data_IF_570137047505
#
_entry.id   IF_570137047505
#
_cell.length_a   1.000
_cell.length_b   1.000
_cell.length_c   1.000
_cell.angle_alpha   90.00
_cell.angle_beta   90.00
_cell.angle_gamma   90.00
#
_symmetry.space_group_name_H-M   'P 1'
#
loop_
_entity.id
_entity.type
_entity.pdbx_description
1 polymer ?
#
# COMPACT_ATOMS: atom_id res chain seq x y z
N UNK A 1 23.47 13.03 14.19
CA UNK A 1 22.20 12.86 13.21
C UNK A 1 22.71 13.66 11.60
N UNK A 2 23.10 13.21 10.50
CA UNK A 2 23.95 13.67 9.99
C UNK A 2 23.19 14.77 8.66
N UNK A 3 21.68 14.63 8.75
CA UNK A 3 20.85 15.70 8.16
C UNK A 3 19.91 16.14 8.94
N UNK A 4 20.03 16.78 10.67
CA UNK A 4 19.36 17.44 11.36
C UNK A 4 18.08 16.25 11.60
N UNK A 5 17.14 17.46 12.26
CA UNK A 5 16.12 17.21 12.93
C UNK A 5 14.51 17.13 12.51
N UNK A 6 14.55 18.18 11.17
CA UNK A 6 13.64 18.42 9.89
C UNK A 6 13.89 16.91 8.73
N UNK A 7 15.17 16.04 8.71
CA UNK A 7 15.44 14.79 8.06
C UNK A 7 14.15 13.85 8.84
N UNK A 8 14.04 13.68 9.79
CA UNK A 8 13.08 13.14 10.51
C UNK A 8 11.84 12.83 10.58
N UNK A 9 11.18 14.66 10.41
CA UNK A 9 10.09 15.07 10.33
C UNK A 9 9.53 14.64 8.62
N UNK A 10 10.40 15.11 8.00
CA UNK A 10 10.07 14.93 6.78
C UNK A 10 9.94 13.04 6.11
N UNK A 11 11.14 12.31 7.10
CA UNK A 11 10.53 10.61 7.07
C UNK A 11 9.47 10.09 7.26
N UNK A 12 8.84 11.06 8.24
CA UNK A 12 7.84 10.56 9.12
C UNK A 12 6.39 10.49 8.23
N UNK A 13 6.66 11.56 7.07
CA UNK A 13 5.19 11.61 6.24
C UNK A 13 5.44 10.30 4.98
N UNK A 14 6.58 9.90 4.66
CA UNK A 14 6.56 8.92 4.10
C UNK A 14 6.68 7.71 4.80
N UNK A 15 6.52 7.61 5.99
CA UNK A 15 6.67 6.44 7.16
C UNK A 15 5.57 6.28 7.00
N UNK A 16 4.31 7.76 7.17
CA UNK A 16 2.76 7.20 7.25
C UNK A 16 2.34 6.60 6.01
N UNK A 17 3.18 6.95 5.14
CA UNK A 17 2.34 6.34 3.66
C UNK A 17 2.61 4.78 3.52
N UNK A 18 3.96 4.34 4.36
CA UNK A 18 4.02 2.65 4.03
C UNK A 18 2.99 1.97 4.80
N UNK A 19 2.28 2.92 5.90
CA UNK A 19 1.24 2.48 6.90
C UNK A 19 0.18 2.29 6.25
N UNK A 20 -0.70 2.73 5.07
CA UNK A 20 -1.81 3.18 4.21
C UNK A 20 -1.87 1.66 3.91
N UNK A 21 -3.44 1.00 4.30
CA UNK A 21 -3.35 -0.19 3.83
C UNK A 21 -3.55 -0.94 4.91
N UNK A 22 -3.43 -0.86 6.65
CA UNK A 22 -3.09 -1.90 7.07
C UNK A 22 -5.09 -2.37 7.63
N UNK A 23 -5.50 -0.80 7.25
CA UNK A 23 -7.00 -1.19 7.57
C UNK A 23 -7.42 -1.93 6.37
N UNK A 24 -7.40 -2.07 5.69
CA UNK A 24 -7.91 -2.86 4.78
C UNK A 24 -8.36 -4.28 5.33
N UNK A 25 -7.21 -4.96 6.19
CA UNK A 25 -7.53 -5.80 6.65
C UNK A 25 -8.86 -6.33 8.01
N UNK A 26 -9.30 -5.05 8.45
CA UNK A 26 -10.52 -4.82 8.86
C UNK A 26 -11.42 -5.02 7.65
N UNK A 27 -12.00 -4.24 6.85
CA UNK A 27 -12.76 -4.40 6.02
C UNK A 27 -12.57 -5.89 5.67
N UNK A 28 -12.19 -6.55 5.30
CA UNK A 28 -11.88 -8.27 5.13
C UNK A 28 -12.84 -9.07 5.87
N UNK A 29 -12.34 -8.63 7.19
CA UNK A 29 -12.11 -9.19 8.26
C UNK A 29 -14.08 -8.96 8.78
N UNK A 30 -14.58 -7.65 8.34
CA UNK A 30 -15.92 -7.24 9.05
C UNK A 30 -16.95 -8.14 7.91
N UNK A 31 -16.71 -8.94 7.06
CA UNK A 31 -17.58 -9.89 6.15
C UNK A 31 -17.62 -11.15 6.77
N UNK A 32 -16.68 -11.59 7.96
CA UNK A 32 -16.61 -12.90 8.35
C UNK A 32 -17.56 -13.47 9.10
N UNK A 33 -17.97 -14.68 9.63
CA UNK A 33 -18.78 -15.00 10.25
C UNK A 33 -19.01 -14.28 11.75
N UNK A 34 -17.63 -14.11 12.31
CA UNK A 34 -17.53 -13.47 13.48
C UNK A 34 -16.34 -12.08 13.63
N UNK A 35 -17.33 -11.17 13.38
CA UNK A 35 -16.12 -9.80 12.64
C UNK A 35 -15.87 -9.11 13.64
N UNK A 36 -16.21 -9.44 14.94
CA UNK A 36 -15.43 -8.50 16.11
C UNK A 36 -14.03 -9.49 16.52
N UNK A 37 -14.05 -11.08 16.81
CA UNK A 37 -13.28 -11.53 16.98
C UNK A 37 -11.79 -11.69 15.64
N UNK A 38 -12.61 -11.55 14.80
CA UNK A 38 -11.45 -11.63 13.59
C UNK A 38 -10.78 -10.23 13.38
N UNK A 39 -11.70 -9.25 13.71
CA UNK A 39 -11.25 -8.02 13.49
C UNK A 39 -9.94 -7.80 14.46
N UNK A 40 -10.16 -7.90 15.75
CA UNK A 40 -9.17 -8.23 17.04
C UNK A 40 -8.02 -8.91 16.80
N UNK A 41 -8.37 -10.20 16.24
CA UNK A 41 -7.14 -11.10 15.20
C UNK A 41 -6.06 -10.74 14.52
N UNK A 42 -6.61 -9.63 13.39
CA UNK A 42 -6.15 -9.16 12.53
C UNK A 42 -5.25 -7.95 13.10
N UNK A 43 -5.59 -7.34 13.96
CA UNK A 43 -5.30 -6.33 14.10
C UNK A 43 -4.12 -6.18 15.15
N UNK A 44 -4.10 -7.86 16.04
CA UNK A 44 -3.05 -7.91 16.74
C UNK A 44 -1.65 -8.76 15.78
N UNK A 45 -2.20 -9.52 14.85
CA UNK A 45 -1.25 -9.96 13.98
C UNK A 45 -0.97 -8.71 13.15
N UNK A 46 -1.22 -7.77 12.56
CA UNK A 46 -1.01 -7.06 12.34
C UNK A 46 0.14 -5.90 12.80
N UNK A 47 -0.03 -5.56 13.88
CA UNK A 47 0.81 -4.82 14.75
C UNK A 47 2.18 -5.52 14.99
N UNK A 48 1.93 -6.94 15.38
CA UNK A 48 3.42 -7.78 15.00
C UNK A 48 4.07 -8.28 13.83
N UNK A 49 3.29 -8.50 12.72
CA UNK A 49 4.13 -7.92 11.65
C UNK A 49 4.58 -6.76 11.04
N UNK A 50 4.36 -5.51 11.51
CA UNK A 50 4.79 -4.56 11.45
C UNK A 50 6.33 -4.44 12.27
N UNK A 51 5.98 -4.38 13.76
CA UNK A 51 6.77 -4.57 14.39
C UNK A 51 8.26 -5.62 13.74
N UNK A 52 7.87 -6.74 13.87
CA UNK A 52 9.08 -7.72 12.85
C UNK A 52 9.73 -7.52 11.56
N UNK A 53 8.75 -7.34 10.80
CA UNK A 53 8.87 -7.12 9.21
C UNK A 53 9.46 -5.28 8.93
N UNK A 54 8.63 -4.33 9.43
CA UNK A 54 9.24 -3.19 9.17
C UNK A 54 10.54 -3.10 10.41
N UNK A 55 10.24 -2.75 11.54
CA UNK A 55 11.48 -2.29 12.12
C UNK A 55 12.08 -3.08 11.86
N UNK A 56 12.76 -4.55 11.86
CA UNK A 56 13.16 -5.75 11.57
C UNK A 56 14.34 -5.85 11.05
N UNK A 57 13.60 -5.66 9.49
CA UNK A 57 14.00 -5.45 7.88
C UNK A 57 14.94 -4.05 7.98
N UNK A 58 14.78 -2.57 8.21
CA UNK A 58 15.09 -1.32 8.47
C UNK A 58 16.27 -1.69 9.53
N UNK A 59 15.94 -2.02 10.86
CA UNK A 59 17.02 -2.19 11.56
C UNK A 59 18.35 -3.56 11.29
N UNK A 60 18.30 -4.47 10.64
CA UNK A 60 19.28 -4.80 9.60
C UNK A 60 19.86 -4.18 8.32
N UNK A 61 18.91 -3.23 8.18
CA UNK A 61 19.72 -2.91 6.60
C UNK A 61 20.59 -1.20 6.91
N UNK A 62 19.93 -1.19 8.33
CA UNK A 62 20.62 0.13 8.70
C UNK A 62 22.33 -0.31 9.23
N UNK A 63 21.92 -1.69 9.86
CA UNK A 63 23.52 -2.43 10.19
C UNK A 63 24.30 -2.89 9.53
N UNK A 64 24.00 -2.79 7.99
CA UNK A 64 24.81 -3.79 6.73
C UNK A 64 25.04 -2.24 6.07
N UNK A 65 24.33 -1.55 5.96
CA UNK A 65 24.56 -0.49 4.38
C UNK A 65 24.89 0.50 5.25
N UNK A 66 26.45 1.29 4.76
CA UNK A 66 26.33 3.02 5.60
C UNK A 66 25.36 3.78 4.46
N UNK A 67 25.14 4.97 5.13
CA UNK A 67 23.90 5.29 4.55
C UNK A 67 24.17 6.37 3.28
N UNK A 68 25.58 6.54 3.07
CA UNK A 68 26.42 7.30 1.94
C UNK A 68 27.27 6.23 0.75
N UNK A 69 26.00 4.88 0.84
CA UNK A 69 25.95 4.31 -0.17
C UNK A 69 25.99 4.88 -1.76
N UNK A 70 26.73 4.78 -2.53
CA UNK A 70 26.15 5.36 -3.71
C UNK A 70 24.57 4.72 -4.93
N UNK A 71 24.87 3.39 -4.18
CA UNK A 71 23.64 2.60 -4.66
C UNK A 71 22.46 2.77 -4.50
N UNK A 72 22.21 3.77 -3.02
CA UNK A 72 21.04 3.57 -2.55
C UNK A 72 20.22 4.81 -3.39
N UNK A 73 21.52 6.01 -3.96
CA UNK A 73 20.63 7.11 -4.57
C UNK A 73 20.38 6.20 -6.12
N UNK A 74 20.42 5.32 -6.66
CA UNK A 74 20.37 5.08 -7.73
C UNK A 74 18.89 4.28 -7.96
N UNK A 75 18.17 4.80 -8.36
CA UNK A 75 16.56 4.50 -8.58
C UNK A 75 16.28 2.65 -8.84
N UNK A 76 16.94 2.52 -10.04
CA UNK A 76 17.28 1.54 -10.69
C UNK A 76 17.74 0.49 -9.50
N UNK A 77 18.12 0.67 -8.32
CA UNK A 77 18.52 -0.68 -6.73
C UNK A 77 17.68 -0.10 -5.82
N UNK A 78 16.85 -0.91 -5.65
CA UNK A 78 16.02 -0.84 -4.11
C UNK A 78 16.45 -1.00 -3.14
N UNK A 79 16.42 -0.66 -1.92
CA UNK A 79 17.59 -0.60 -0.56
C UNK A 79 17.33 -2.17 -0.31
N UNK A 80 16.59 -2.98 -0.49
CA UNK A 80 16.56 -4.77 -0.16
C UNK A 80 17.43 -5.33 -0.97
N UNK A 81 17.61 -4.81 -2.49
CA UNK A 81 18.21 -5.44 -3.23
C UNK A 81 19.69 -5.25 -2.76
N UNK A 82 20.36 -4.11 -2.67
CA UNK A 82 21.40 -3.45 -1.80
C UNK A 82 22.11 -4.18 -0.67
N UNK A 83 21.21 -4.34 0.21
CA UNK A 83 21.12 -5.31 0.97
C UNK A 83 21.11 -6.53 1.29
N UNK A 84 20.30 -7.30 -0.01
CA UNK A 84 21.11 -9.06 -0.13
C UNK A 84 21.95 -8.87 -1.14
N UNK A 85 22.57 -7.86 -1.99
CA UNK A 85 23.81 -8.43 -2.26
C UNK A 85 24.93 -8.18 -1.64
N UNK A 86 24.71 -6.98 -0.88
CA UNK A 86 25.75 -7.08 0.50
C UNK A 86 26.47 -8.37 0.91
N UNK A 87 24.92 -8.96 1.01
CA UNK A 87 25.06 -10.46 2.07
C UNK A 87 25.87 -11.43 1.14
N UNK A 88 25.99 -11.16 -0.38
CA UNK A 88 26.85 -11.80 -1.35
C UNK A 88 25.45 -12.95 -2.25
N UNK A 89 24.32 -12.21 -1.99
CA UNK A 89 23.12 -13.36 -2.50
C UNK A 89 23.26 -12.93 -4.50
N UNK A 90 23.80 -14.06 -4.83
CA UNK A 90 23.65 -13.76 -6.32
C UNK A 90 22.50 -13.24 -6.83
N UNK A 91 22.34 -12.56 -7.55
CA UNK A 91 21.06 -12.42 -8.82
C UNK A 91 19.80 -11.73 -7.60
N UNK A 92 20.18 -11.13 -6.53
CA UNK A 92 19.75 -10.32 -5.58
C UNK A 92 18.50 -9.19 -6.75
N UNK A 93 18.83 -8.70 -7.22
CA UNK A 93 18.54 -7.43 -7.66
C UNK A 93 16.63 -8.32 -8.33
N UNK A 94 17.02 -9.49 -9.34
CA UNK A 94 16.17 -9.87 -9.79
C UNK A 94 14.91 -10.68 -8.68
N UNK A 95 15.88 -11.36 -7.84
CA UNK A 95 14.32 -11.58 -6.27
C UNK A 95 14.04 -10.75 -6.15
N UNK A 96 14.35 -9.70 -5.37
CA UNK A 96 13.62 -8.54 -5.24
C UNK A 96 12.92 -8.14 -6.08
N UNK A 97 12.97 -7.63 -7.35
CA UNK A 97 12.29 -7.24 -8.35
C UNK A 97 11.02 -8.16 -8.57
N UNK A 98 11.36 -9.71 -8.87
CA UNK A 98 9.70 -10.49 -8.11
C UNK A 98 9.05 -10.52 -7.26
N UNK A 99 9.97 -10.37 -5.95
CA UNK A 99 8.85 -10.11 -4.85
C UNK A 99 8.30 -8.79 -4.99
N UNK A 100 9.17 -7.43 -5.25
CA UNK A 100 8.35 -6.53 -5.05
C UNK A 100 7.07 -6.54 -6.67
N UNK A 101 7.45 -7.44 -7.86
CA UNK A 101 6.29 -7.52 -8.88
C UNK A 101 4.90 -8.49 -8.09
N UNK A 102 5.33 -9.45 -7.41
CA UNK A 102 3.81 -10.46 -7.07
C UNK A 102 3.68 -9.27 -5.67
N UNK A 103 4.19 -8.55 -4.99
CA UNK A 103 3.82 -7.95 -4.00
C UNK A 103 2.76 -6.54 -4.34
N UNK A 104 2.98 -5.64 -5.45
CA UNK A 104 2.03 -4.62 -6.29
C UNK A 104 1.30 -5.29 -6.28
N UNK A 105 0.91 -6.50 -7.47
CA UNK A 105 -0.43 -6.81 -7.98
C UNK A 105 -0.67 -7.37 -6.69
N UNK A 106 -0.86 -8.45 -5.33
CA UNK A 106 -1.29 -8.11 -4.26
C UNK A 106 -1.79 -7.18 -4.04
N UNK A 107 -1.08 -5.68 -3.72
CA UNK A 107 -1.97 -4.74 -3.24
C UNK A 107 -3.36 -4.39 -4.21
N UNK A 108 -2.60 -4.08 -5.27
CA UNK A 108 -3.59 -3.69 -6.41
C UNK A 108 -5.07 -4.79 -6.38
N UNK A 109 -5.59 -5.61 -5.88
CA UNK A 109 -5.97 -6.73 -5.96
C UNK A 109 -6.55 -6.02 -4.57
N UNK A 110 -6.00 -6.38 -3.45
CA UNK A 110 -6.77 -5.94 -2.59
C UNK A 110 -7.37 -4.28 -2.55
N UNK A 111 -6.78 -3.20 -3.41
CA UNK A 111 -7.37 -1.90 -3.09
C UNK A 111 -8.68 -2.24 -4.31
N UNK A 112 -8.51 -2.85 -5.18
CA UNK A 112 -9.65 -3.98 -5.75
C UNK A 112 -11.25 -3.83 -5.28
N UNK A 113 -10.98 -4.75 -4.43
CA UNK A 113 -11.68 -5.38 -3.64
C UNK A 113 -12.40 -4.62 -2.63
N UNK A 114 -11.43 -3.61 -1.98
CA UNK A 114 -12.31 -2.44 -1.03
C UNK A 114 -12.58 -1.45 -1.85
N UNK A 115 -12.29 -0.94 -2.68
CA UNK A 115 -13.00 0.08 -3.35
C UNK A 115 -14.35 -0.42 -4.29
N UNK A 116 -14.74 -1.93 -4.62
CA UNK A 116 -15.46 -2.14 -5.18
C UNK A 116 -16.88 -2.54 -3.97
N UNK A 117 -16.01 -3.12 -2.80
CA UNK A 117 -17.19 -3.42 -1.72
C UNK A 117 -17.81 -1.82 -1.01
N UNK A 118 -16.51 -0.77 -1.06
CA UNK A 118 -17.25 0.35 -0.37
C UNK A 118 -17.81 1.04 -1.49
N UNK A 119 -17.86 1.30 -2.77
CA UNK A 119 -18.75 1.22 -3.45
C UNK A 119 -20.32 0.95 -3.20
N UNK A 120 -20.44 -0.44 -3.26
CA UNK A 120 -21.61 -0.91 -2.61
C UNK A 120 -22.20 -0.86 -1.46
N UNK A 121 -21.31 -0.57 -0.85
CA UNK A 121 -21.95 0.07 0.70
C UNK A 121 -22.68 1.19 0.64
N UNK A 122 -21.66 2.35 -0.22
CA UNK A 122 -22.39 3.89 -0.64
C UNK A 122 -23.43 3.63 -1.57
N UNK A 123 -23.97 2.71 -2.25
CA UNK A 123 -24.79 2.42 -3.09
C UNK A 123 -26.19 1.83 -2.13
N UNK A 124 -26.14 0.79 -1.75
CA UNK A 124 -26.90 0.92 -0.51
C UNK A 124 -27.18 1.50 0.70
N UNK A 125 -26.75 2.73 0.59
CA UNK A 125 -27.20 3.84 1.78
C UNK A 125 -27.28 5.10 1.10
N UNK A 126 -27.51 4.94 -0.39
CA UNK A 126 -28.48 5.84 -1.53
C UNK A 126 -26.96 7.10 -1.85
N UNK A 127 -25.78 7.59 -1.23
CA UNK A 127 -24.75 7.65 -1.59
C UNK A 127 -23.80 7.54 -2.75
N UNK A 128 -24.33 6.57 -3.62
CA UNK A 128 -23.98 6.20 -4.74
C UNK A 128 -25.18 5.70 -5.75
N UNK A 129 -25.33 5.77 -7.06
CA UNK A 129 -25.94 5.32 -7.88
C UNK A 129 -25.80 3.65 -7.64
N UNK A 130 -27.50 3.35 -7.96
CA UNK A 130 -27.91 2.22 -7.65
C UNK A 130 -27.40 1.02 -8.67
N UNK A 131 -26.74 1.40 -9.47
CA UNK A 131 -25.99 0.35 -10.46
C UNK A 131 -24.59 -0.47 -9.44
N UNK A 132 -24.13 0.72 -8.69
CA UNK A 132 -22.90 -0.72 -7.73
C UNK A 132 -23.49 -1.27 -7.03
N UNK A 133 -24.96 -1.19 -6.19
CA UNK A 133 -25.67 -2.13 -5.30
C UNK A 133 -25.93 -3.91 -6.29
N UNK A 134 -25.21 -3.51 -7.67
CA UNK A 134 -25.54 -5.05 -8.09
C UNK A 134 -24.69 -5.91 -7.81
N UNK A 135 -25.04 -6.88 -7.61
CA UNK A 135 -24.21 -8.16 -7.39
C UNK A 135 -24.04 -9.26 -8.30
N UNK A 136 -23.05 -9.79 -8.89
CA UNK A 136 -23.11 -10.82 -9.74
C UNK A 136 -23.43 -12.63 -8.60
N UNK A 137 -23.54 -13.69 -9.53
CA UNK A 137 -24.05 -14.91 -8.94
C UNK A 137 -23.31 -15.37 -8.33
N UNK A 138 -21.86 -14.97 -7.91
CA UNK A 138 -20.97 -15.16 -7.20
C UNK A 138 -20.59 -14.21 -5.82
N UNK A 139 -22.01 -13.35 -5.77
CA UNK A 139 -21.74 -12.52 -4.60
C UNK A 139 -20.93 -10.78 -4.71
N UNK A 140 -20.32 -10.86 -6.04
CA UNK A 140 -19.16 -9.91 -6.24
C UNK A 140 -19.94 -8.92 -6.46
N UNK A 141 -19.54 -7.54 -6.06
CA UNK A 141 -20.19 -5.81 -6.77
C UNK A 141 -19.09 -5.67 -7.75
N UNK A 142 -19.91 -6.47 -9.21
CA UNK A 142 -18.93 -6.61 -10.69
C UNK A 142 -18.94 -4.66 -10.89
N UNK A 143 -20.01 -4.39 -10.76
CA UNK A 143 -20.09 -2.92 -11.20
C UNK A 143 -18.79 -2.19 -10.59
N UNK A 144 -18.59 -2.11 -9.32
CA UNK A 144 -18.00 -1.66 -8.78
C UNK A 144 -16.03 -1.84 -9.04
N UNK A 145 -16.14 -3.32 -9.01
CA UNK A 145 -15.03 -4.12 -9.79
C UNK A 145 -14.90 -3.60 -11.36
N UNK A 146 -15.33 -3.47 -11.96
CA UNK A 146 -15.28 -2.24 -13.40
C UNK A 146 -15.04 -1.42 -13.70
N UNK A 147 -15.58 -0.24 -12.86
CA UNK A 147 -15.24 1.18 -12.13
C UNK A 147 -13.64 1.40 -12.07
N UNK A 148 -13.58 0.82 -10.93
CA UNK A 148 -12.18 0.65 -10.28
C UNK A 148 -11.19 0.08 -11.26
N UNK A 149 -10.96 -0.88 -11.89
CA UNK A 149 -9.94 -1.04 -12.79
C UNK A 149 -10.33 0.22 -13.81
N UNK A 150 -11.54 0.89 -14.21
CA UNK A 150 -11.48 1.70 -15.51
C UNK A 150 -10.48 2.84 -15.12
N UNK A 151 -10.94 3.06 -13.98
CA UNK A 151 -9.69 4.13 -13.17
C UNK A 151 -8.10 3.80 -13.47
N UNK A 152 -7.84 2.65 -12.88
CA UNK A 152 -6.25 2.02 -12.63
C UNK A 152 -5.88 1.71 -13.78
N UNK A 153 -6.79 1.31 -14.82
CA UNK A 153 -6.12 1.74 -16.17
C UNK A 153 -5.76 3.02 -16.96
N UNK A 154 -6.89 3.80 -17.26
CA UNK A 154 -6.67 5.13 -16.98
C UNK A 154 -5.26 6.28 -16.16
N UNK A 155 -5.20 5.55 -14.89
CA UNK A 155 -4.03 6.46 -14.00
C UNK A 155 -2.56 5.70 -14.59
N UNK A 156 -3.27 4.44 -14.55
CA UNK A 156 -1.56 3.77 -15.89
C UNK A 156 -1.07 4.37 -17.13
N UNK A 157 -2.33 4.50 -17.69
CA UNK A 157 -1.81 4.99 -18.88
C UNK A 157 -1.83 6.36 -19.19
N UNK A 158 -1.91 7.74 -17.90
CA UNK A 158 -1.96 8.91 -17.91
C UNK A 158 -0.08 8.56 -17.15
N UNK A 159 0.25 7.68 -16.06
CA UNK A 159 1.29 7.61 -15.61
C UNK A 159 2.65 7.30 -16.68
N UNK A 160 2.34 6.45 -17.79
CA UNK A 160 3.13 5.91 -18.48
C UNK A 160 3.71 6.87 -19.76
N UNK A 161 2.42 7.80 -19.99
CA UNK A 161 2.24 8.77 -21.26
C UNK A 161 2.86 10.10 -20.66
N UNK A 162 2.42 10.88 -19.43
CA UNK A 162 3.48 11.89 -19.02
C UNK A 162 4.50 11.82 -17.99
N UNK A 163 5.01 12.48 -17.99
CA UNK A 163 6.30 12.83 -17.36
C UNK A 163 6.15 12.30 -15.76
N UNK A 164 7.28 12.15 -14.81
CA UNK A 164 7.02 11.86 -13.25
C UNK A 164 6.05 12.70 -12.28
N UNK A 165 5.76 13.76 -13.03
CA UNK A 165 4.41 14.50 -12.14
C UNK A 165 3.30 14.30 -12.10
N UNK A 166 2.68 12.83 -12.40
CA UNK A 166 1.63 12.72 -12.36
C UNK A 166 1.47 11.73 -11.56
N UNK A 167 2.89 10.93 -11.55
CA UNK A 167 2.88 10.15 -10.44
C UNK A 167 3.10 10.32 -8.84
N UNK A 168 3.83 11.75 -9.03
CA UNK A 168 4.34 12.42 -7.46
C UNK A 168 2.74 13.30 -6.91
N UNK A 169 1.48 13.71 -7.88
CA UNK A 169 0.49 14.41 -8.09
C UNK A 169 -0.54 12.95 -7.19
N UNK A 170 -0.75 11.63 -7.64
CA UNK A 170 -1.38 10.86 -6.92
C UNK A 170 -0.58 10.05 -5.78
N UNK A 171 0.92 10.40 -5.94
CA UNK A 171 0.86 10.04 -4.09
C UNK A 171 0.61 10.94 -3.21
N UNK A 172 0.86 12.56 -3.77
CA UNK A 172 0.32 13.60 -2.90
C UNK A 172 -1.38 13.12 -2.88
N UNK A 173 -2.14 13.06 -3.52
CA UNK A 173 -3.28 13.27 -3.20
C UNK A 173 -4.11 11.75 -2.55
N UNK A 174 -3.32 10.65 -2.49
CA UNK A 174 -3.41 9.70 -1.81
C UNK A 174 -3.24 10.30 -0.22
N UNK A 175 -1.89 10.49 -0.06
CA UNK A 175 -1.58 11.13 1.30
C UNK A 175 -2.53 11.47 1.54
N UNK A 176 -3.09 12.87 1.35
CA UNK A 176 -3.62 13.99 2.24
C UNK A 176 -5.19 13.19 1.90
N UNK A 177 -5.27 11.91 1.69
CA UNK A 177 -6.89 11.68 1.47
C UNK A 177 -6.84 10.43 3.10
N UNK A 178 -5.37 10.16 3.23
CA UNK A 178 -5.16 9.35 4.00
C UNK A 178 -5.43 9.74 5.29
N UNK A 179 -4.62 11.21 5.31
CA UNK A 179 -4.48 11.88 6.52
C UNK A 179 -6.10 12.70 7.21
N UNK A 180 -6.73 13.26 6.05
CA UNK A 180 -8.22 13.58 6.21
C UNK A 180 -8.81 12.02 6.62
N UNK A 181 -8.88 10.99 6.55
CA UNK A 181 -9.65 10.02 7.15
C UNK A 181 -8.91 9.64 8.65
N UNK A 182 -7.98 9.41 8.36
CA UNK A 182 -7.21 9.62 10.00
C UNK A 182 -7.67 10.18 11.11
N UNK A 183 -7.68 11.93 10.58
CA UNK A 183 -8.70 12.59 11.25
C UNK A 183 -9.46 12.94 11.44
N UNK A 184 -10.79 12.51 10.51
CA UNK A 184 -11.76 11.74 11.12
C UNK A 184 -12.50 11.05 11.97
N UNK A 185 -11.43 10.18 12.19
CA UNK A 185 -12.13 8.64 12.74
C UNK A 185 -11.36 9.41 13.97
N UNK A 186 -10.47 9.83 14.55
CA UNK A 186 -9.53 9.88 15.74
C UNK A 186 -10.59 11.06 16.62
#
# INVERSE_FOLDING_TARGET
MPNGFSAVITALLGVMFAYIGAEIVTVAAAESENPAREIRKASNSVVWRIMLFYVGSMFITVCLIPHNNPLLKDPTWGTYSVTLSALGIPEAKHIVNFVVLTSVCSCFNSALYTCSRMLFSLSNRGDAPKSFGSINRNGSPWMGVLVSSLFALVATYLTATESMNVYDIFMLATGTAALYVYLTIA
#
